data_IF_026227525122
#
_entry.id   IF_026227525122
#
_cell.length_a   1.000
_cell.length_b   1.000
_cell.length_c   1.000
_cell.angle_alpha   90.00
_cell.angle_beta   90.00
_cell.angle_gamma   90.00
#
_symmetry.space_group_name_H-M   'P 1'
#
loop_
_entity.id
_entity.type
_entity.pdbx_description
1 polymer ?
#
# COMPACT_ATOMS: atom_id res chain seq x y z
N UNK A 1 -50.76 -6.22 -41.95
CA UNK A 1 -49.37 -5.44 -41.46
C UNK A 1 -49.58 -5.41 -39.68
N UNK A 2 -48.30 -6.37 -39.78
CA UNK A 2 -48.11 -7.05 -38.07
C UNK A 2 -46.84 -6.23 -37.43
N UNK A 3 -47.17 -4.96 -36.73
CA UNK A 3 -45.88 -4.42 -35.87
C UNK A 3 -45.47 -5.28 -34.70
N UNK A 4 -44.04 -5.66 -35.00
CA UNK A 4 -43.36 -6.45 -34.05
C UNK A 4 -42.45 -5.40 -33.04
N UNK A 5 -42.78 -5.26 -32.02
CA UNK A 5 -42.25 -4.28 -30.58
C UNK A 5 -40.82 -5.02 -30.88
N UNK A 6 -39.74 -3.92 -31.15
CA UNK A 6 -38.83 -3.68 -31.19
C UNK A 6 -38.34 -3.73 -29.11
N UNK A 7 -37.88 -5.03 -28.61
CA UNK A 7 -36.88 -4.59 -27.14
C UNK A 7 -35.90 -3.90 -27.45
N UNK A 8 -35.71 -3.12 -26.98
CA UNK A 8 -34.71 -2.38 -26.90
C UNK A 8 -33.76 -2.73 -25.34
N UNK A 9 -33.52 -3.84 -25.30
CA UNK A 9 -32.32 -4.01 -24.29
C UNK A 9 -31.59 -3.09 -23.53
N UNK A 10 -31.89 -2.62 -22.98
CA UNK A 10 -30.66 -1.29 -22.71
C UNK A 10 -29.40 -2.43 -21.21
N UNK A 11 -28.36 -2.14 -22.11
CA UNK A 11 -27.81 -2.97 -21.18
C UNK A 11 -27.15 -1.93 -20.19
N UNK A 12 -27.15 -2.14 -18.75
CA UNK A 12 -26.72 -0.95 -17.82
C UNK A 12 -25.08 -2.21 -18.00
N UNK A 13 -24.54 -0.51 -18.37
CA UNK A 13 -23.07 -0.33 -18.01
C UNK A 13 -22.99 -0.70 -16.23
N UNK A 14 -22.67 -1.84 -15.65
CA UNK A 14 -22.38 -1.87 -14.50
C UNK A 14 -21.00 -1.54 -13.93
N UNK A 15 -20.37 -0.20 -13.36
CA UNK A 15 -19.24 0.12 -12.85
C UNK A 15 -18.88 -0.97 -12.55
N UNK A 16 -17.62 -1.34 -12.93
CA UNK A 16 -16.35 -2.44 -12.90
C UNK A 16 -16.18 -1.68 -12.03
N UNK A 17 -16.44 -2.10 -10.59
CA UNK A 17 -15.38 -2.00 -9.62
C UNK A 17 -14.51 -2.53 -9.39
N UNK A 18 -13.18 -1.43 -9.59
CA UNK A 18 -12.01 -2.27 -9.54
C UNK A 18 -11.47 -2.55 -8.23
N UNK A 19 -11.10 -4.35 -8.30
CA UNK A 19 -10.59 -4.60 -7.10
C UNK A 19 -9.48 -3.89 -5.94
N UNK A 20 -9.54 -3.61 -5.04
CA UNK A 20 -7.90 -2.79 -4.07
C UNK A 20 -7.13 -3.43 -4.64
N UNK A 21 -5.83 -2.53 -4.77
CA UNK A 21 -4.95 -2.79 -5.34
C UNK A 21 -4.07 -1.83 -4.32
N UNK A 22 -3.13 -1.90 -3.63
CA UNK A 22 -2.09 -1.35 -2.74
C UNK A 22 -0.48 -1.28 -3.76
N UNK A 23 -0.33 0.01 -4.44
CA UNK A 23 0.58 -0.05 -5.75
C UNK A 23 2.15 0.54 -4.79
N UNK A 24 1.68 1.29 -3.62
CA UNK A 24 2.93 1.65 -2.93
C UNK A 24 3.39 2.60 -3.43
N UNK A 25 4.89 3.47 -2.96
CA UNK A 25 5.22 4.39 -3.79
C UNK A 25 5.80 3.73 -4.96
N UNK A 26 6.54 5.16 -5.73
CA UNK A 26 6.46 4.25 -7.28
C UNK A 26 7.46 3.77 -7.59
N UNK A 27 7.53 2.78 -8.40
CA UNK A 27 8.43 1.55 -8.07
C UNK A 27 9.95 1.65 -9.42
N UNK A 28 9.30 3.07 -9.89
CA UNK A 28 10.69 3.23 -11.02
C UNK A 28 12.04 3.77 -10.28
N UNK A 29 11.68 4.36 -9.08
CA UNK A 29 12.58 5.53 -8.25
C UNK A 29 12.95 4.67 -7.12
N UNK A 30 13.78 4.99 -6.60
CA UNK A 30 14.72 4.50 -5.38
C UNK A 30 14.18 4.81 -4.04
N UNK A 31 13.85 4.26 -3.16
CA UNK A 31 13.04 4.82 -2.12
C UNK A 31 14.07 5.69 -1.55
N UNK A 32 14.24 7.36 -1.09
CA UNK A 32 14.86 7.95 -0.63
C UNK A 32 14.47 8.21 1.06
N UNK A 33 15.31 7.95 1.65
CA UNK A 33 14.51 8.36 3.17
C UNK A 33 15.05 9.76 3.61
N UNK A 34 15.47 10.69 2.79
CA UNK A 34 15.67 12.03 2.94
C UNK A 34 15.01 12.53 2.41
N UNK A 35 13.64 12.29 1.59
CA UNK A 35 12.63 12.96 0.86
C UNK A 35 11.44 12.29 1.68
N UNK A 36 10.67 13.39 1.36
CA UNK A 36 9.04 12.93 1.49
C UNK A 36 8.64 11.52 0.53
N UNK A 37 7.87 11.20 1.11
CA UNK A 37 7.55 9.68 -0.34
C UNK A 37 5.99 9.47 -0.53
N UNK A 38 5.55 9.60 -1.39
CA UNK A 38 3.77 9.42 -1.65
C UNK A 38 3.21 7.68 -1.61
N UNK A 39 2.92 6.98 -0.96
CA UNK A 39 2.13 5.83 -1.24
C UNK A 39 1.03 5.91 -1.77
N UNK A 40 0.44 4.92 -2.71
CA UNK A 40 -0.51 5.07 -3.28
C UNK A 40 -1.29 3.51 -3.25
N UNK A 41 -2.98 4.12 -3.64
CA UNK A 41 -3.34 2.78 -3.63
C UNK A 41 -4.40 2.91 -5.03
N UNK A 42 -5.04 1.95 -5.58
CA UNK A 42 -6.34 2.34 -6.44
C UNK A 42 -7.68 1.32 -5.87
N UNK A 43 -8.61 1.26 -6.40
CA UNK A 43 -9.51 0.48 -6.28
C UNK A 43 -10.36 0.29 -5.01
N UNK A 44 -11.03 -0.52 -4.68
CA UNK A 44 -12.34 -0.98 -3.78
C UNK A 44 -12.40 -1.79 -3.01
N UNK A 45 -12.89 -1.66 -1.93
CA UNK A 45 -12.93 -3.38 -0.97
C UNK A 45 -14.62 -3.41 -1.14
N UNK A 46 -14.80 -4.99 -0.70
CA UNK A 46 -16.06 -5.28 -0.43
C UNK A 46 -16.99 -4.56 0.29
N UNK A 47 -18.26 -4.46 0.13
CA UNK A 47 -18.72 -3.73 1.22
C UNK A 47 -18.82 -4.08 2.80
N UNK A 48 -18.77 -5.12 3.33
CA UNK A 48 -18.28 -5.50 4.08
C UNK A 48 -17.21 -5.29 5.31
N UNK A 49 -16.15 -5.10 4.37
CA UNK A 49 -14.84 -4.46 5.16
C UNK A 49 -14.60 -2.84 5.14
N UNK A 50 -13.84 -2.87 6.35
CA UNK A 50 -13.71 -1.31 6.45
C UNK A 50 -12.52 -0.97 5.47
N UNK A 51 -13.14 0.59 5.22
CA UNK A 51 -12.52 1.16 4.44
C UNK A 51 -11.70 2.59 4.53
N UNK A 52 -11.28 2.01 6.03
CA UNK A 52 -10.31 2.19 6.57
C UNK A 52 -9.07 1.16 7.06
N UNK A 53 -7.77 1.43 7.08
CA UNK A 53 -6.46 0.24 6.90
C UNK A 53 -5.57 1.56 7.12
N UNK A 54 -4.54 0.16 8.05
CA UNK A 54 -3.18 0.74 8.43
C UNK A 54 -2.24 0.61 7.49
N UNK A 55 -0.84 1.34 7.51
CA UNK A 55 -0.09 1.11 6.13
C UNK A 55 1.07 0.73 7.32
N UNK A 56 2.04 -0.31 7.31
CA UNK A 56 2.99 -0.56 7.48
C UNK A 56 4.22 -0.63 6.68
N UNK A 57 5.13 -0.13 6.63
CA UNK A 57 6.53 -0.99 6.22
C UNK A 57 7.57 -2.21 6.81
N UNK A 58 8.22 -2.70 6.21
CA UNK A 58 8.58 -4.18 6.27
C UNK A 58 9.60 -4.48 5.53
N UNK A 59 10.56 -4.56 6.83
CA UNK A 59 12.10 -4.96 5.97
C UNK A 59 12.57 -6.86 6.78
N UNK A 60 13.09 -7.31 6.21
CA UNK A 60 14.09 -8.55 6.41
C UNK A 60 15.27 -8.43 5.59
N UNK A 61 16.29 -7.65 6.45
CA UNK A 61 17.70 -7.44 6.46
C UNK A 61 18.51 -8.52 5.97
N UNK A 62 17.88 -9.36 6.88
CA UNK A 62 18.64 -11.11 7.01
C UNK A 62 18.05 -11.81 7.23
N UNK A 63 18.43 -13.29 7.49
CA UNK A 63 18.00 -14.51 8.22
C UNK A 63 17.87 -13.85 9.55
N UNK A 64 17.85 -13.32 10.59
CA UNK A 64 17.40 -13.19 12.05
C UNK A 64 17.02 -11.96 11.93
N UNK A 65 17.25 -10.73 11.22
CA UNK A 65 15.86 -9.57 11.83
C UNK A 65 14.84 -9.30 10.34
N UNK A 66 13.69 -9.62 11.27
CA UNK A 66 12.13 -9.21 10.79
C UNK A 66 12.08 -7.73 11.15
N UNK A 67 12.02 -6.54 10.41
CA UNK A 67 11.68 -5.75 10.91
C UNK A 67 10.98 -4.89 10.59
N UNK A 68 9.72 -4.39 11.02
CA UNK A 68 8.85 -3.69 10.42
C UNK A 68 8.20 -2.49 11.55
N UNK A 69 7.28 -1.15 10.53
CA UNK A 69 6.93 -0.51 11.91
C UNK A 69 5.49 -0.06 11.84
N UNK A 70 4.41 0.09 11.94
CA UNK A 70 3.30 0.33 11.60
C UNK A 70 3.08 2.33 11.62
N UNK A 71 3.02 2.43 10.43
CA UNK A 71 2.75 4.12 10.05
C UNK A 71 1.81 4.95 10.79
N UNK A 72 0.59 3.98 10.35
CA UNK A 72 -1.17 5.54 10.51
C UNK A 72 -1.63 4.94 11.71
N UNK A 73 -1.34 3.67 12.42
CA UNK A 73 -1.85 2.87 13.77
C UNK A 73 -1.55 4.00 14.77
N UNK A 74 -3.02 4.51 15.09
CA UNK A 74 -3.13 5.82 16.24
C UNK A 74 -2.47 6.96 16.11
N UNK A 75 -1.88 6.96 14.81
CA UNK A 75 -0.91 8.55 14.65
C UNK A 75 -2.61 8.67 13.37
N UNK A 76 -2.68 8.26 12.63
CA UNK A 76 -3.82 8.93 11.37
C UNK A 76 -4.03 7.80 10.90
N UNK A 77 -6.12 8.00 10.50
CA UNK A 77 -6.95 6.94 9.48
C UNK A 77 -6.09 7.46 8.03
N UNK A 78 -6.20 6.35 7.81
CA UNK A 78 -6.37 6.11 6.43
C UNK A 78 -7.31 5.64 5.96
N UNK A 79 -7.65 6.68 4.77
CA UNK A 79 -8.92 5.85 3.75
C UNK A 79 -9.08 5.53 2.56
N UNK A 80 -9.40 4.70 1.83
CA UNK A 80 -9.44 4.00 0.34
C UNK A 80 -9.97 4.87 -0.58
N UNK A 81 -10.69 6.07 0.20
CA UNK A 81 -11.10 7.37 -0.83
C UNK A 81 -10.29 8.25 -1.10
N UNK A 82 -9.13 8.38 -0.36
CA UNK A 82 -7.65 9.16 0.01
C UNK A 82 -7.03 8.73 -1.51
N UNK A 83 -6.81 7.77 -1.86
CA UNK A 83 -5.67 6.93 -2.94
C UNK A 83 -4.52 7.35 -2.84
N UNK A 84 -3.92 7.83 -1.37
CA UNK A 84 -2.72 8.20 -1.42
C UNK A 84 -1.92 8.64 -0.11
N UNK A 85 -1.31 8.40 0.75
CA UNK A 85 -0.38 8.60 1.68
C UNK A 85 0.89 9.39 1.70
N UNK A 86 0.84 10.90 2.30
CA UNK A 86 2.07 10.77 2.55
C UNK A 86 3.23 11.08 3.69
N UNK A 87 4.17 10.18 3.43
CA UNK A 87 5.30 9.96 4.62
C UNK A 87 6.43 10.30 4.37
N UNK A 88 7.33 11.09 5.18
CA UNK A 88 8.33 11.24 6.09
C UNK A 88 8.62 10.04 7.48
N UNK A 89 10.14 10.00 6.86
CA UNK A 89 10.32 8.54 7.88
C UNK A 89 11.12 9.91 8.89
N UNK A 90 11.23 8.89 10.18
CA UNK A 90 11.57 9.44 11.02
C UNK A 90 13.06 9.33 11.78
N UNK A 91 13.91 10.12 12.21
CA UNK A 91 15.50 9.69 12.52
C UNK A 91 14.98 8.45 13.31
N UNK A 92 14.66 7.90 13.92
CA UNK A 92 14.16 7.00 14.54
C UNK A 92 13.96 5.45 13.88
N UNK A 93 13.45 5.94 12.92
CA UNK A 93 13.49 4.85 11.50
C UNK A 93 14.60 4.91 10.90
N UNK A 94 15.39 5.82 10.48
CA UNK A 94 16.42 5.69 9.87
C UNK A 94 17.31 4.73 10.35
N UNK A 95 18.29 5.55 12.04
CA UNK A 95 18.66 5.02 12.89
C UNK A 95 18.65 3.31 13.16
N UNK A 96 17.42 2.71 13.09
CA UNK A 96 17.19 1.67 13.12
C UNK A 96 17.32 0.27 11.99
N UNK A 97 17.57 1.53 10.73
CA UNK A 97 17.52 0.61 9.23
C UNK A 97 18.88 0.60 9.10
N UNK A 98 19.90 2.13 9.64
CA UNK A 98 21.35 1.75 9.13
C UNK A 98 22.13 0.90 9.50
N UNK A 99 22.17 -0.03 10.14
CA UNK A 99 22.87 -1.11 9.95
C UNK A 99 22.68 -2.27 9.22
N UNK A 100 21.57 -2.03 8.64
CA UNK A 100 21.37 -2.95 7.07
C UNK A 100 21.57 -1.97 5.71
N UNK A 101 22.03 -0.72 5.59
CA UNK A 101 21.95 -0.12 4.53
C UNK A 101 22.35 -0.39 3.30
N UNK A 102 23.84 -1.37 3.60
CA UNK A 102 24.05 -1.50 2.35
C UNK A 102 23.10 -3.13 1.47
N UNK A 103 22.98 -3.61 2.68
CA UNK A 103 22.00 -4.46 2.25
C UNK A 103 20.46 -4.29 1.61
N UNK A 104 19.84 -2.90 2.45
CA UNK A 104 18.80 -2.47 2.02
C UNK A 104 19.12 -2.06 0.77
N UNK A 105 19.94 -1.33 0.33
CA UNK A 105 20.25 -0.70 -1.11
C UNK A 105 20.59 -1.78 -2.44
N UNK A 106 21.23 -2.88 -1.66
CA UNK A 106 21.68 -3.79 -2.86
C UNK A 106 20.41 -4.78 -3.16
N UNK A 107 19.87 -5.30 -2.04
CA UNK A 107 19.05 -6.51 -2.36
C UNK A 107 17.59 -6.84 -2.22
N UNK A 108 17.04 -5.33 -2.36
CA UNK A 108 15.30 -4.78 -2.26
C UNK A 108 14.98 -5.66 -1.40
N UNK A 109 15.33 -5.54 0.10
CA UNK A 109 14.64 -5.67 1.16
C UNK A 109 13.66 -5.25 1.77
N UNK A 110 13.01 -4.26 1.59
CA UNK A 110 11.98 -3.06 1.68
C UNK A 110 10.72 -2.82 1.30
N UNK A 111 9.57 -3.00 2.11
CA UNK A 111 8.20 -3.01 1.01
C UNK A 111 7.29 -2.29 2.19
N UNK A 112 6.16 -2.08 1.88
CA UNK A 112 4.98 -1.08 2.57
C UNK A 112 3.47 -2.28 2.22
N UNK A 113 2.91 -2.35 3.27
CA UNK A 113 1.90 -3.18 3.65
C UNK A 113 0.75 -2.27 4.01
N UNK A 114 -0.57 -2.70 3.17
CA UNK A 114 -1.57 -1.89 3.43
C UNK A 114 -2.58 -3.21 4.78
N UNK A 115 -3.09 -3.18 5.16
CA UNK A 115 -3.80 -3.91 6.77
C UNK A 115 -4.99 -3.52 7.08
N UNK A 116 -6.17 -4.48 6.23
CA UNK A 116 -7.37 -3.96 6.91
C UNK A 116 -7.56 -5.08 8.07
N UNK A 117 -7.87 -4.57 8.96
CA UNK A 117 -8.75 -5.33 10.09
C UNK A 117 -10.26 -5.98 10.14
N UNK A 118 -10.82 -6.67 10.05
CA UNK A 118 -11.93 -7.46 9.87
C UNK A 118 -12.02 -8.33 10.88
N UNK A 119 -11.83 -7.96 12.13
CA UNK A 119 -12.40 -8.38 12.99
C UNK A 119 -11.64 -9.42 13.68
N UNK A 120 -11.65 -11.10 13.06
CA UNK A 120 -11.28 -12.18 13.52
C UNK A 120 -10.24 -12.47 12.64
N UNK A 121 -9.56 -11.37 11.90
CA UNK A 121 -8.28 -11.95 10.05
C UNK A 121 -8.30 -10.48 9.79
N UNK A 122 -7.22 -10.14 9.54
CA UNK A 122 -5.90 -9.13 8.73
C UNK A 122 -6.03 -9.90 7.37
N UNK A 123 -6.91 -9.05 6.46
CA UNK A 123 -6.56 -8.86 5.17
C UNK A 123 -5.03 -7.78 4.66
N UNK A 124 -4.57 -8.21 4.33
CA UNK A 124 -2.82 -8.01 3.97
C UNK A 124 -2.76 -7.88 2.54
N UNK A 125 -2.33 -6.21 2.08
CA UNK A 125 -2.02 -6.15 0.50
C UNK A 125 -0.52 -5.83 0.34
N UNK A 126 0.71 -5.87 0.21
CA UNK A 126 1.92 -5.85 0.02
C UNK A 126 2.22 -4.96 -1.47
N UNK A 127 2.65 -4.11 -1.07
CA UNK A 127 3.82 -3.48 -2.08
C UNK A 127 4.91 -4.45 -2.75
N UNK A 128 5.12 -4.02 -3.82
CA UNK A 128 6.89 -4.67 -4.48
C UNK A 128 8.01 -4.04 -2.86
N UNK A 129 8.77 -4.82 -3.45
CA UNK A 129 10.19 -4.30 -2.73
C UNK A 129 10.88 -3.04 -3.68
N UNK A 130 11.77 -2.44 -2.80
CA UNK A 130 12.46 -1.20 -3.31
C UNK A 130 13.87 -1.57 -2.53
N UNK A 131 14.92 -0.33 -3.49
CA UNK A 131 15.86 -0.35 -3.04
C UNK A 131 15.92 1.33 -2.28
N UNK A 132 16.63 0.83 -0.98
CA UNK A 132 16.65 1.70 -0.20
C UNK A 132 17.82 2.82 -0.12
N UNK A 133 18.15 4.37 -0.56
CA UNK A 133 19.06 4.94 -0.29
C UNK A 133 18.90 6.35 1.19
N UNK A 134 19.97 6.74 1.57
CA UNK A 134 19.70 8.47 1.86
C UNK A 134 19.43 7.76 3.89
N UNK A 135 20.31 6.43 4.03
CA UNK A 135 20.34 5.77 5.68
C UNK A 135 21.80 6.15 6.14
N UNK A 136 22.53 7.40 5.00
CA UNK A 136 23.57 7.30 5.80
C UNK A 136 23.96 8.69 6.60
#
# INVERSE_FOLDING_TARGET
MQTKPFFATVLALLPTVQAFEFTGPDPSVDLDFNKEITITWTGDVGKDVSHKFDVEWYSEPDKFNTIGAEITHNVADVFLSDGQYQLKFSENTKDMLRPFADKLATDKLFSFRAIFKDGDKDTTYYSQNYTVVGLD
#
